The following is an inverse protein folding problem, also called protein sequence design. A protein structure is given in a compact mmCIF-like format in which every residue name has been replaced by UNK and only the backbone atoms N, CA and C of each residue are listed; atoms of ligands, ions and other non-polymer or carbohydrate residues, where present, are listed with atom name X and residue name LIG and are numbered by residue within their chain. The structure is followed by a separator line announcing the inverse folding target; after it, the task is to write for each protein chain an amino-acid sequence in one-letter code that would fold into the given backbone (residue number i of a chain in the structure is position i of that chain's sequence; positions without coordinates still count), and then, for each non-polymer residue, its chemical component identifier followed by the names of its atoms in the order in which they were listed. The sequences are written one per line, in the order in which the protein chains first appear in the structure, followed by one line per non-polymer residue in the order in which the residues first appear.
data_IF_149070616999
#
_entry.id   IF_149070616999
#
_cell.length_a   1.000
_cell.length_b   1.000
_cell.length_c   1.000
_cell.angle_alpha   90.00
_cell.angle_beta   90.00
_cell.angle_gamma   90.00
#
_symmetry.space_group_name_H-M   'P 1'
#
loop_
_entity.id
_entity.type
_entity.pdbx_description
1 polymer ?
#
# COMPACT_ATOMS: atom_id res chain seq x y z
N UNK A 1 1.14 17.67 12.92
CA UNK A 1 0.60 17.23 11.37
C UNK A 1 0.59 15.64 11.28
N UNK A 2 0.68 15.03 11.85
CA UNK A 2 0.55 13.07 11.67
C UNK A 2 -0.99 12.56 11.58
N UNK A 3 -2.09 13.85 12.25
CA UNK A 3 -3.26 13.24 12.28
C UNK A 3 -4.18 13.49 10.81
N UNK A 4 -3.78 14.61 10.14
CA UNK A 4 -4.84 15.67 9.43
C UNK A 4 -4.14 14.19 7.73
N UNK A 5 -3.02 13.82 7.98
CA UNK A 5 -2.77 13.07 6.72
C UNK A 5 -3.29 11.53 7.02
N UNK A 6 -4.07 11.08 8.12
CA UNK A 6 -4.75 9.88 8.56
C UNK A 6 -6.51 10.21 8.02
N UNK A 7 -7.28 11.21 8.34
CA UNK A 7 -8.08 11.73 7.50
C UNK A 7 -7.96 11.42 5.95
N UNK A 8 -7.02 11.93 5.82
CA UNK A 8 -7.13 12.13 4.29
C UNK A 8 -6.86 10.67 3.36
N UNK A 9 -6.16 9.96 4.29
CA UNK A 9 -6.47 8.63 3.52
C UNK A 9 -7.41 7.57 3.82
N UNK A 10 -8.21 8.02 5.29
CA UNK A 10 -9.28 7.61 5.39
C UNK A 10 -10.44 7.35 4.45
N UNK A 11 -10.63 8.91 4.11
CA UNK A 11 -11.07 9.37 2.97
C UNK A 11 -11.53 8.74 1.49
N UNK A 12 -10.17 8.59 1.15
CA UNK A 12 -9.40 7.24 -0.26
C UNK A 12 -9.81 5.77 -0.14
N UNK A 13 -10.25 5.47 1.20
CA UNK A 13 -10.05 3.61 1.41
C UNK A 13 -11.80 3.89 1.56
N UNK A 14 -12.57 5.17 1.70
CA UNK A 14 -13.78 4.72 2.18
C UNK A 14 -14.33 5.27 0.40
N UNK A 15 -13.77 5.79 -0.09
CA UNK A 15 -14.27 5.77 -1.89
C UNK A 15 -13.67 4.65 -2.41
N UNK A 16 -12.98 3.79 -2.08
CA UNK A 16 -12.40 2.16 -2.65
C UNK A 16 -13.55 1.35 -2.08
N UNK A 17 -14.30 1.84 -0.64
CA UNK A 17 -15.16 1.21 -0.05
C UNK A 17 -16.70 1.41 -0.54
N UNK A 18 -17.10 2.40 -1.63
CA UNK A 18 -18.07 3.21 -1.82
C UNK A 18 -19.52 2.15 -1.69
N UNK A 19 -19.44 1.12 -2.11
CA UNK A 19 -20.82 -0.22 -1.45
C UNK A 19 -21.28 -0.32 -0.06
N UNK A 20 -19.63 -0.75 0.45
CA UNK A 20 -20.57 -0.98 1.78
C UNK A 20 -20.44 0.53 2.72
N UNK A 21 -19.64 1.55 2.30
CA UNK A 21 -20.48 3.15 2.76
C UNK A 21 -21.78 3.66 2.47
N UNK A 22 -21.91 3.10 0.92
CA UNK A 22 -23.77 3.66 1.03
C UNK A 22 -24.60 2.73 1.70
N UNK A 23 -24.24 1.01 1.99
CA UNK A 23 -24.66 0.55 2.40
C UNK A 23 -25.05 0.84 3.83
N UNK A 24 -24.16 1.44 4.64
CA UNK A 24 -23.97 1.89 6.54
C UNK A 24 -24.90 3.33 6.01
N UNK A 25 -24.73 4.09 5.04
CA UNK A 25 -25.41 5.52 5.00
C UNK A 25 -26.64 5.28 4.89
N UNK A 26 -27.30 3.87 4.05
CA UNK A 26 -28.99 3.67 4.11
C UNK A 26 -29.17 3.35 4.80
N UNK A 27 -28.54 2.50 6.26
CA UNK A 27 -29.16 1.94 7.68
C UNK A 27 -29.07 3.24 8.36
N UNK A 28 -28.53 4.02 8.46
CA UNK A 28 -28.59 5.12 9.40
C UNK A 28 -29.44 6.18 9.23
N UNK A 29 -29.37 6.44 7.60
CA UNK A 29 -30.71 7.41 7.30
C UNK A 29 -32.06 6.53 7.45
N UNK A 30 -32.27 5.59 7.61
CA UNK A 30 -33.60 5.09 7.79
C UNK A 30 -34.09 5.01 9.05
N UNK A 31 -33.14 5.17 10.09
CA UNK A 31 -33.55 5.15 11.92
C UNK A 31 -32.54 6.15 12.14
N UNK A 32 -32.62 7.14 11.51
CA UNK A 32 -32.41 8.45 11.85
C UNK A 32 -33.15 8.81 12.56
N UNK A 33 -34.90 8.92 12.99
CA UNK A 33 -35.52 9.41 14.05
C UNK A 33 -35.74 8.44 15.12
N UNK A 34 -35.17 6.60 14.88
CA UNK A 34 -35.35 5.93 16.38
C UNK A 34 -33.92 5.49 16.22
N UNK A 35 -32.68 5.74 16.99
CA UNK A 35 -31.32 5.49 17.22
C UNK A 35 -31.10 4.48 18.28
N UNK A 36 -31.43 3.47 18.29
CA UNK A 36 -31.53 2.56 18.67
C UNK A 36 -29.55 1.96 18.59
N UNK A 37 -29.00 1.92 19.85
CA UNK A 37 -27.58 1.26 19.95
C UNK A 37 -28.02 0.24 19.55
N UNK A 38 -26.60 -0.35 18.17
CA UNK A 38 -26.10 -1.01 17.40
C UNK A 38 -27.09 -1.80 16.32
N UNK A 39 -28.29 -0.56 15.79
CA UNK A 39 -28.81 -0.42 14.79
C UNK A 39 -28.18 -1.13 13.07
N UNK A 40 -27.58 -0.44 13.29
CA UNK A 40 -26.82 -0.68 11.74
C UNK A 40 -24.87 -1.51 11.93
N UNK A 41 -24.83 -2.02 13.10
CA UNK A 41 -23.35 -2.50 13.64
C UNK A 41 -22.88 -3.51 12.50
N UNK A 42 -23.75 -4.04 11.90
CA UNK A 42 -23.01 -5.23 10.90
C UNK A 42 -22.86 -4.60 9.43
N UNK A 43 -23.55 -3.25 9.06
CA UNK A 43 -22.98 -2.68 8.31
C UNK A 43 -21.62 -1.95 8.05
N UNK A 44 -21.63 -1.50 9.61
CA UNK A 44 -20.28 -1.05 9.89
C UNK A 44 -19.36 -1.49 9.70
N UNK A 45 -19.54 -2.92 10.31
CA UNK A 45 -18.35 -3.75 10.51
C UNK A 45 -18.19 -4.46 8.88
N UNK A 46 -19.06 -4.53 8.30
CA UNK A 46 -18.85 -4.64 6.80
C UNK A 46 -17.89 -3.40 6.36
N UNK A 47 -18.31 -2.33 6.54
CA UNK A 47 -17.30 -1.24 6.11
C UNK A 47 -15.89 -0.94 6.86
N UNK A 48 -15.77 -1.53 7.67
CA UNK A 48 -14.50 -1.49 8.80
C UNK A 48 -13.69 -2.44 8.13
N UNK A 49 -14.33 -3.75 7.81
CA UNK A 49 -13.66 -4.84 7.11
C UNK A 49 -13.24 -3.98 5.85
N UNK A 50 -13.91 -3.88 5.07
CA UNK A 50 -13.35 -3.19 3.58
C UNK A 50 -12.26 -2.45 3.65
N UNK A 51 -12.61 -1.10 4.73
CA UNK A 51 -11.53 -0.14 4.64
C UNK A 51 -9.85 -0.79 5.19
N UNK A 52 -10.25 -1.83 6.33
CA UNK A 52 -8.84 -2.77 6.61
C UNK A 52 -8.63 -3.27 5.47
N UNK A 53 -9.20 -4.45 4.39
CA UNK A 53 -8.51 -4.90 3.76
C UNK A 53 -8.12 -3.80 2.47
N UNK A 54 -8.12 -2.59 2.60
CA UNK A 54 -7.24 -1.47 1.65
C UNK A 54 -6.65 -1.21 1.93
N UNK A 55 -6.58 -1.08 3.56
CA UNK A 55 -5.14 -0.63 4.19
C UNK A 55 -4.13 -1.86 3.91
N UNK A 56 -3.82 -2.83 4.23
CA UNK A 56 -3.50 -3.78 4.47
C UNK A 56 -2.90 -4.08 2.52
N UNK A 57 -3.74 -3.88 1.67
CA UNK A 57 -3.62 -3.92 0.54
C UNK A 57 -2.39 -2.65 -0.26
N UNK A 58 -2.63 -1.80 0.21
CA UNK A 58 -1.74 -0.71 0.01
C UNK A 58 -0.89 -0.72 0.55
N UNK A 59 -0.54 -1.16 1.72
CA UNK A 59 0.86 -1.56 2.52
C UNK A 59 1.70 -2.37 1.43
N UNK A 60 0.57 -3.58 1.42
CA UNK A 60 1.32 -4.68 0.43
C UNK A 60 2.30 -4.20 -0.43
N UNK A 61 1.46 -3.50 -1.82
CA UNK A 61 1.46 -2.95 -2.78
C UNK A 61 3.16 -1.78 -2.52
N UNK A 62 2.64 -0.83 -1.43
CA UNK A 62 4.13 0.06 -0.93
C UNK A 62 5.44 -1.01 -1.06
N UNK A 63 5.09 -2.06 -0.06
CA UNK A 63 6.19 -2.88 0.07
C UNK A 63 7.10 -3.38 -0.91
N UNK A 64 6.28 -3.76 -1.72
CA UNK A 64 6.54 -4.79 -3.05
C UNK A 64 7.54 -3.68 -3.98
N UNK A 65 6.73 -2.27 -3.83
CA UNK A 65 7.45 -1.25 -4.76
C UNK A 65 9.05 -1.53 -3.99
N UNK A 66 8.94 -0.90 -2.82
CA UNK A 66 10.03 -1.06 -2.33
C UNK A 66 11.12 -1.72 -2.51
N UNK A 67 10.77 -3.16 -1.96
CA UNK A 67 11.54 -4.32 -2.45
C UNK A 67 11.87 -4.53 -3.90
N UNK A 68 10.87 -4.56 -5.51
CA UNK A 68 11.57 -4.32 -6.48
C UNK A 68 12.76 -3.18 -6.12
N UNK A 69 12.56 -1.93 -5.78
CA UNK A 69 14.15 -0.79 -6.05
C UNK A 69 15.39 -1.47 -5.29
N UNK A 70 15.07 -2.38 -4.24
CA UNK A 70 16.34 -3.21 -3.60
C UNK A 70 16.55 -4.58 -4.40
N UNK A 71 15.42 -4.97 -5.18
CA UNK A 71 15.90 -5.93 -5.87
C UNK A 71 16.72 -5.75 -6.67
N UNK A 72 16.43 -4.62 -7.87
CA UNK A 72 17.22 -4.13 -9.40
C UNK A 72 18.12 -3.38 -8.68
N UNK A 73 18.52 -2.59 -7.93
CA UNK A 73 19.70 -1.69 -7.89
C UNK A 73 20.83 -2.42 -6.75
N UNK A 74 20.70 -3.24 -5.66
CA UNK A 74 20.83 -3.78 -4.52
C UNK A 74 21.06 -5.47 -5.00
N UNK A 75 20.57 -6.14 -5.47
CA UNK A 75 20.45 -7.88 -5.84
C UNK A 75 19.62 -8.21 -4.42
N UNK A 76 18.87 -7.49 -4.13
CA UNK A 76 18.40 -8.48 -2.55
C UNK A 76 17.01 -9.15 -3.10
N UNK A 77 17.21 -10.33 -3.45
CA UNK A 77 16.01 -11.68 -3.51
C UNK A 77 16.12 -12.10 -2.55
N UNK A 78 15.02 -13.22 -2.51
CA UNK A 78 14.76 -14.33 -1.86
C UNK A 78 15.77 -15.21 -1.99
N UNK A 79 16.40 -16.18 -1.11
CA UNK A 79 15.77 -16.08 0.40
C UNK A 79 16.10 -15.04 1.26
N UNK A 80 15.32 -14.24 1.77
CA UNK A 80 15.84 -12.35 2.17
C UNK A 80 16.33 -13.09 3.60
N UNK A 81 16.96 -12.19 3.79
CA UNK A 81 18.06 -12.89 5.47
C UNK A 81 17.52 -11.07 5.79
N UNK A 82 16.98 -11.39 7.49
CA UNK A 82 15.98 -10.71 8.00
C UNK A 82 16.90 -10.57 9.31
N UNK A 83 17.92 -9.81 9.57
CA UNK A 83 18.26 -9.45 11.10
C UNK A 83 17.58 -8.76 11.95
N UNK A 84 17.46 -9.75 12.68
CA UNK A 84 16.27 -9.21 14.20
C UNK A 84 17.62 -8.66 15.17
N UNK A 85 16.67 -7.36 15.24
CA UNK A 85 17.24 -6.76 16.91
C UNK A 85 16.38 -7.10 18.07
N UNK A 86 16.72 -6.84 18.95
CA UNK A 86 16.22 -7.31 20.30
C UNK A 86 14.50 -6.33 20.66
N UNK A 87 15.22 -5.07 20.60
CA UNK A 87 13.49 -3.87 20.41
C UNK A 87 12.83 -4.34 19.34
N UNK A 88 13.23 -4.69 18.41
CA UNK A 88 11.49 -5.59 17.30
C UNK A 88 11.06 -6.81 17.65
N UNK A 89 11.79 -7.12 18.78
CA UNK A 89 11.05 -8.91 18.86
C UNK A 89 10.38 -8.36 20.35
N UNK A 90 10.97 -7.44 21.09
CA UNK A 90 9.50 -6.94 21.86
C UNK A 90 8.10 -5.97 21.29
N UNK A 91 8.79 -5.43 20.57
CA UNK A 91 7.57 -5.25 19.53
C UNK A 91 6.36 -5.69 19.18
N UNK A 92 7.49 -7.14 18.60
CA UNK A 92 6.40 -8.52 18.13
C UNK A 92 5.91 -8.78 19.09
N UNK A 93 5.79 -9.52 20.38
CA UNK A 93 5.61 -9.96 21.48
C UNK A 93 4.46 -8.71 21.93
N UNK A 94 4.57 -7.53 21.92
CA UNK A 94 3.69 -6.43 22.31
C UNK A 94 2.30 -6.33 21.25
N UNK A 95 2.30 -6.56 20.11
CA UNK A 95 1.83 -6.61 18.98
C UNK A 95 1.40 -7.87 18.69
N UNK A 96 1.66 -8.75 19.75
CA UNK A 96 1.03 -10.27 19.23
C UNK A 96 0.93 -10.51 18.23
N UNK A 97 2.27 -10.34 17.29
CA UNK A 97 2.79 -10.63 15.67
C UNK A 97 3.84 -11.53 15.61
N UNK A 98 3.14 -12.83 14.70
CA UNK A 98 4.16 -14.59 14.74
C UNK A 98 4.69 -13.83 13.38
N UNK A 99 6.04 -13.72 13.67
CA UNK A 99 7.42 -12.99 12.83
C UNK A 99 7.81 -14.40 12.29
N UNK A 100 7.46 -15.57 11.88
CA UNK A 100 7.67 -16.55 11.41
C UNK A 100 6.65 -16.63 10.02
N UNK A 101 5.32 -16.36 10.39
CA UNK A 101 4.35 -16.28 9.41
C UNK A 101 3.98 -14.90 8.94
N UNK A 102 4.20 -13.88 9.68
CA UNK A 102 3.76 -12.77 8.95
C UNK A 102 4.72 -11.88 7.75
N UNK A 103 6.27 -12.36 8.23
CA UNK A 103 7.29 -11.66 7.40
C UNK A 103 7.27 -12.54 5.75
N UNK A 104 7.47 -13.77 5.83
CA UNK A 104 6.95 -14.10 4.63
C UNK A 104 5.85 -13.25 4.01
N UNK A 105 4.73 -13.71 3.96
CA UNK A 105 3.35 -12.83 3.75
C UNK A 105 3.86 -11.33 3.51
N UNK A 106 4.35 -10.56 4.25
CA UNK A 106 4.89 -9.10 4.34
C UNK A 106 5.53 -9.17 3.14
N UNK A 107 6.80 -9.74 2.86
CA UNK A 107 7.48 -9.44 1.92
C UNK A 107 7.67 -10.15 0.55
N UNK A 108 6.56 -11.47 0.68
CA UNK A 108 6.30 -11.87 -0.54
C UNK A 108 7.47 -13.03 -1.21
N UNK A 109 8.25 -13.68 -0.33
CA UNK A 109 9.12 -14.96 -0.75
C UNK A 109 9.43 -15.51 0.85
N UNK A 110 10.69 -16.09 0.03
CA UNK A 110 11.08 -17.05 1.41
C UNK A 110 11.99 -16.13 2.42
N UNK A 111 11.71 -16.37 4.08
CA UNK A 111 12.49 -15.51 5.26
C UNK A 111 13.22 -16.62 5.45
N UNK A 112 14.57 -15.98 5.73
CA UNK A 112 15.61 -17.00 7.05
C UNK A 112 15.83 -15.95 8.20
N UNK A 113 15.44 -15.62 9.25
CA UNK A 113 15.22 -15.04 10.37
C UNK A 113 16.29 -15.14 11.12
N UNK A 114 17.24 -13.99 11.34
CA UNK A 114 18.53 -14.59 12.07
C UNK A 114 18.52 -13.41 12.80
N UNK A 115 19.73 -13.42 13.94
CA UNK A 115 20.23 -12.76 15.30
C UNK A 115 21.41 -12.56 15.54
N UNK A 116 22.22 -11.73 16.07
CA UNK A 116 23.75 -11.73 16.32
C UNK A 116 23.80 -12.63 17.92
N UNK A 117 25.29 -12.98 18.06
CA UNK A 117 25.72 -12.76 19.26
C UNK A 117 25.74 -11.35 20.18
N UNK A 118 25.92 -9.97 19.97
CA UNK A 118 25.74 -9.06 20.31
C UNK A 118 24.39 -8.93 21.33
N UNK A 119 23.42 -8.91 20.07
CA UNK A 119 22.34 -9.18 20.51
C UNK A 119 21.79 -9.61 21.55
N UNK A 120 21.62 -10.60 21.66
CA UNK A 120 21.68 -12.01 22.61
C UNK A 120 22.56 -11.43 24.14
N UNK A 121 23.75 -11.39 23.66
CA UNK A 121 24.52 -10.94 25.21
C UNK A 121 23.65 -9.13 25.69
N UNK A 122 23.00 -8.66 24.63
CA UNK A 122 22.61 -7.39 25.49
C UNK A 122 21.09 -7.70 25.86
N UNK A 123 20.03 -8.19 25.23
CA UNK A 123 19.15 -9.52 25.82
C UNK A 123 19.49 -9.78 27.39
N UNK A 124 20.66 -10.51 27.32
CA UNK A 124 20.93 -11.41 28.39
C UNK A 124 21.23 -10.61 29.86
N UNK A 125 22.01 -9.31 29.61
CA UNK A 125 22.32 -8.11 30.00
C UNK A 125 21.18 -7.53 30.33
N UNK A 126 20.08 -7.47 30.15
CA UNK A 126 19.05 -6.52 30.14
C UNK A 126 17.71 -7.22 31.13
N UNK A 127 17.92 -8.76 31.20
CA UNK A 127 17.10 -9.43 31.89
C UNK A 127 15.95 -9.58 31.97
N UNK A 128 15.09 -9.71 32.86
CA UNK A 128 13.71 -9.66 33.34
C UNK A 128 12.55 -9.16 31.78
N UNK A 129 12.91 -7.55 31.94
CA UNK A 129 11.82 -7.09 31.13
C UNK A 129 12.09 -7.52 29.93
N UNK A 130 12.87 -7.70 29.40
CA UNK A 130 13.42 -8.62 27.76
C UNK A 130 12.69 -9.99 27.70
N UNK A 131 13.03 -10.77 28.95
CA UNK A 131 12.55 -11.88 28.65
C UNK A 131 11.81 -12.64 27.61
N UNK A 132 10.82 -12.58 27.45
CA UNK A 132 10.47 -12.76 26.14
C UNK A 132 10.95 -12.12 25.04
N UNK A 133 11.26 -11.05 24.79
CA UNK A 133 12.41 -10.95 23.23
C UNK A 133 13.45 -11.84 23.12
N UNK A 134 13.92 -12.15 24.62
CA UNK A 134 15.10 -13.09 24.51
C UNK A 134 14.61 -14.40 24.01
N UNK A 135 14.01 -15.06 24.42
CA UNK A 135 13.42 -16.52 24.41
C UNK A 135 13.06 -16.37 22.90
N UNK A 136 12.58 -15.27 22.18
CA UNK A 136 12.04 -15.43 20.75
C UNK A 136 13.22 -15.61 19.84
N UNK A 137 14.44 -14.13 20.12
CA UNK A 137 15.79 -14.57 19.76
C UNK A 137 16.11 -15.69 19.72
N UNK A 138 16.51 -16.56 20.55
CA UNK A 138 16.77 -17.73 20.78
C UNK A 138 16.44 -18.72 20.04
N UNK A 139 15.06 -18.79 19.29
CA UNK A 139 14.51 -19.54 18.32
C UNK A 139 14.93 -19.15 16.89
N UNK A 140 15.50 -18.33 16.62
CA UNK A 140 16.27 -17.61 15.74
C UNK A 140 18.12 -18.22 15.42
N UNK A 141 18.43 -18.17 13.88
CA UNK A 141 19.41 -18.62 13.81
C UNK A 141 20.19 -17.50 14.03
N UNK A 142 21.73 -17.65 14.12
CA UNK A 142 22.49 -17.10 15.00
C UNK A 142 23.76 -16.56 13.90
N UNK A 143 23.72 -15.39 13.58
CA UNK A 143 24.37 -15.23 12.56
C UNK A 143 26.31 -14.85 13.15
N UNK A 144 27.27 -14.55 12.35
CA UNK A 144 28.54 -14.81 13.10
C UNK A 144 28.84 -13.08 12.68
N UNK A 145 28.93 -12.32 14.46
CA UNK A 145 29.68 -10.99 13.93
C UNK A 145 31.51 -11.13 14.57
N UNK A 146 32.03 -10.20 14.04
CA UNK A 146 33.34 -10.57 14.63
C UNK A 146 33.96 -9.66 15.75
N UNK A 147 32.60 -9.40 16.37
CA UNK A 147 33.03 -8.39 17.83
C UNK A 147 33.43 -9.41 18.43
N UNK A 148 34.60 -9.59 19.20
CA UNK A 148 35.14 -9.76 21.21
C UNK A 148 36.09 -8.61 21.16
N UNK A 149 35.95 -8.24 22.62
CA UNK A 149 34.02 -8.25 23.50
C UNK A 149 32.61 -7.41 22.44
N UNK A 150 31.81 -8.55 23.02
CA UNK A 150 30.17 -8.00 22.24
C UNK A 150 30.02 -6.44 22.44
N UNK A 151 29.55 -5.88 21.42
CA UNK A 151 29.52 -4.27 21.82
C UNK A 151 28.38 -4.32 21.49
N UNK A 152 27.40 -3.10 21.35
CA UNK A 152 26.13 -2.48 21.11
C UNK A 152 25.20 -3.23 20.14
N UNK A 153 24.35 -3.36 20.17
CA UNK A 153 23.69 -4.44 19.08
C UNK A 153 23.18 -2.80 17.71
N UNK A 154 23.35 -1.67 18.35
CA UNK A 154 23.58 -0.53 17.51
C UNK A 154 24.75 -0.45 16.64
N UNK A 155 25.63 -0.58 17.08
CA UNK A 155 26.69 -0.75 16.48
C UNK A 155 27.25 -1.76 15.71
N UNK A 156 27.03 -3.51 16.22
CA UNK A 156 26.93 -4.36 15.62
C UNK A 156 26.08 -4.63 14.13
N UNK A 157 25.13 -4.45 14.38
CA UNK A 157 23.88 -4.13 13.18
C UNK A 157 24.33 -3.22 12.21
N UNK A 158 25.39 -1.96 12.76
CA UNK A 158 25.59 -0.96 11.51
C UNK A 158 27.14 -1.06 10.92
N UNK A 159 27.57 -2.32 11.83
CA UNK A 159 28.68 -2.90 10.94
C UNK A 159 28.42 -3.91 10.03
N UNK A 160 27.67 -4.87 10.35
CA UNK A 160 27.12 -6.15 9.07
C UNK A 160 26.17 -5.18 8.18
N UNK A 161 25.75 -4.24 9.00
CA UNK A 161 24.80 -3.92 7.41
C UNK A 161 26.14 -2.98 6.45
N UNK A 162 27.12 -2.07 6.81
CA UNK A 162 28.30 -1.99 5.78
C UNK A 162 28.77 -2.64 5.21
N UNK A 163 29.44 -3.96 5.95
CA UNK A 163 29.54 -5.41 5.30
C UNK A 163 28.82 -5.55 4.05
N UNK A 164 27.71 -5.80 4.74
CA UNK A 164 26.58 -6.38 3.75
C UNK A 164 26.50 -5.50 2.45
N UNK A 165 26.34 -4.33 2.53
CA UNK A 165 26.80 -3.19 1.20
C UNK A 165 27.51 -3.56 0.21
N UNK A 166 28.76 -3.64 0.61
CA UNK A 166 29.83 -4.31 -0.10
C UNK A 166 30.25 -5.92 -0.49
N UNK A 167 29.48 -6.56 0.27
CA UNK A 167 29.61 -8.07 0.39
C UNK A 167 28.56 -8.85 -0.49
N UNK A 168 28.64 -10.34 -0.52
CA UNK A 168 27.58 -10.94 -1.79
C UNK A 168 26.44 -11.11 -0.43
N UNK A 169 26.33 -11.16 0.80
CA UNK A 169 25.56 -11.29 1.50
C UNK A 169 24.36 -10.07 1.72
N UNK A 170 23.92 -10.46 1.88
CA UNK A 170 22.43 -9.10 1.94
C UNK A 170 21.38 -9.17 2.88
N UNK A 171 21.49 -8.13 3.95
CA UNK A 171 20.43 -8.40 5.02
C UNK A 171 19.26 -7.28 4.92
N UNK A 172 18.16 -7.77 5.09
CA UNK A 172 17.03 -6.83 6.10
C UNK A 172 17.10 -6.32 7.47
N UNK A 173 17.32 -5.31 7.33
CA UNK A 173 17.49 -5.07 9.21
C UNK A 173 15.60 -4.77 10.12
N UNK A 174 15.71 -5.52 11.13
CA UNK A 174 14.74 -5.26 11.14
C UNK A 174 14.70 -4.67 13.05
N UNK A 175 14.38 -3.21 13.12
CA UNK A 175 14.68 -2.50 14.38
C UNK A 175 13.54 -1.91 14.71
N UNK A 176 12.97 -1.71 15.72
CA UNK A 176 12.13 -0.35 16.45
C UNK A 176 13.34 0.56 17.16
N UNK A 177 14.58 0.78 17.12
CA UNK A 177 15.28 2.12 17.69
C UNK A 177 15.72 2.65 16.65
N UNK A 178 15.20 3.97 17.12
CA UNK A 178 15.25 5.50 16.07
C UNK A 178 16.80 5.58 15.78
N UNK A 179 17.65 5.30 17.20
CA UNK A 179 19.24 5.76 16.69
C UNK A 179 19.34 4.63 15.64
N UNK A 180 19.40 3.67 15.96
CA UNK A 180 19.80 2.58 15.11
C UNK A 180 19.66 2.79 13.41
N UNK A 181 18.22 3.02 13.09
CA UNK A 181 17.31 3.18 12.02
C UNK A 181 17.77 4.63 11.18
N UNK A 182 18.40 5.39 11.68
CA UNK A 182 19.26 6.70 11.69
C UNK A 182 20.16 6.10 11.15
N UNK A 183 21.13 6.05 11.59
CA UNK A 183 22.52 5.23 11.04
C UNK A 183 22.52 4.63 9.75
N UNK A 184 21.11 3.44 9.77
CA UNK A 184 21.31 2.63 8.73
C UNK A 184 20.89 3.45 7.72
N UNK A 185 20.09 4.30 7.67
CA UNK A 185 19.43 5.39 6.43
C UNK A 185 20.62 5.99 5.82
N UNK A 186 21.63 6.25 6.01
CA UNK A 186 22.76 6.75 5.94
C UNK A 186 23.94 5.65 4.54
N UNK A 187 23.31 4.31 5.32
CA UNK A 187 24.10 3.35 4.72
C UNK A 187 22.94 3.20 3.24
N UNK A 188 24.03 3.02 2.19
CA UNK A 188 23.31 2.55 0.66
C UNK A 188 22.96 1.37 1.15
N UNK A 189 21.60 1.28 0.13
CA UNK A 189 20.98 -0.39 -0.07
C UNK A 189 20.75 -1.25 0.88
N UNK A 190 20.38 -0.66 2.19
CA UNK A 190 19.90 -1.18 3.32
C UNK A 190 18.74 -1.03 4.00
N UNK A 191 17.68 -2.28 3.55
CA UNK A 191 16.04 -1.56 3.47
C UNK A 191 16.31 -2.32 5.20
N UNK A 192 15.33 -1.60 5.63
CA UNK A 192 14.75 -1.20 7.23
C UNK A 192 13.68 -1.89 7.34
N UNK A 193 12.84 -2.79 8.81
CA UNK A 193 11.91 -2.99 8.74
C UNK A 193 11.71 -2.64 10.25
N UNK A 194 10.27 -2.25 10.53
CA UNK A 194 9.80 -2.04 12.45
C UNK A 194 8.33 -2.28 11.88
N UNK A 195 7.96 -2.35 13.54
CA UNK A 195 6.26 -2.41 14.05
C UNK A 195 5.89 -1.04 14.24
N UNK A 196 4.88 -0.23 14.02
CA UNK A 196 3.91 0.22 14.21
C UNK A 196 2.48 0.08 13.73
N UNK A 197 1.66 -0.16 14.94
CA UNK A 197 0.56 0.24 14.59
C UNK A 197 -0.61 -1.37 14.31
N UNK A 198 0.05 -2.23 15.35
CA UNK A 198 0.36 -3.92 15.39
C UNK A 198 0.69 -4.64 13.47
N UNK A 199 1.59 -3.62 13.29
CA UNK A 199 2.21 -3.90 11.50
C UNK A 199 3.23 -3.84 11.61
N UNK A 200 4.05 -5.01 10.77
CA UNK A 200 5.52 -4.39 10.33
C UNK A 200 5.28 -4.14 8.95
N UNK A 201 6.38 -2.77 8.90
CA UNK A 201 6.19 -1.86 7.88
C UNK A 201 7.79 -1.76 7.39
N UNK A 202 7.82 -2.07 6.07
CA UNK A 202 9.52 -1.24 5.49
C UNK A 202 9.11 0.16 5.13
N UNK A 203 10.28 0.35 5.90
CA UNK A 203 10.85 2.06 5.25
C UNK A 203 10.79 2.45 4.17
N UNK A 204 10.56 3.76 3.94
CA UNK A 204 11.03 4.38 2.97
C UNK A 204 12.86 4.16 2.36
N UNK A 205 13.07 4.08 0.98
CA UNK A 205 14.04 4.04 0.35
C UNK A 205 14.88 5.49 0.71
N UNK A 206 16.15 5.25 1.67
CA UNK A 206 16.98 6.49 1.48
C UNK A 206 17.53 7.08 0.57
N UNK A 207 17.45 8.48 0.54
CA UNK A 207 18.13 9.49 -0.40
C UNK A 207 19.44 8.58 -0.78
N UNK A 208 20.07 8.69 0.32
CA UNK A 208 21.41 7.99 0.05
C UNK A 208 21.32 6.79 -1.28
N UNK A 209 20.66 5.48 -0.51
CA UNK A 209 20.21 4.80 -1.59
C UNK A 209 19.43 4.92 -2.77
N UNK A 210 18.94 5.92 -3.16
CA UNK A 210 18.75 6.37 -4.28
C UNK A 210 19.89 7.16 -5.25
N UNK A 211 20.59 8.14 -4.59
CA UNK A 211 21.42 8.41 -5.09
C UNK A 211 22.47 7.49 -5.78
N UNK A 212 23.23 6.91 -5.14
CA UNK A 212 23.81 5.52 -5.05
C UNK A 212 22.96 4.76 -6.36
N UNK A 213 21.66 4.83 -6.37
CA UNK A 213 21.42 3.71 -7.36
C UNK A 213 21.06 4.39 -8.54
N UNK A 214 20.77 6.03 -8.77
CA UNK A 214 21.11 6.47 -9.77
C UNK A 214 21.98 6.35 -10.47
N UNK A 215 22.46 5.36 -11.41
CA UNK A 215 23.94 5.14 -12.40
C UNK A 215 24.02 6.33 -12.49
N UNK A 216 24.83 6.62 -12.82
CA UNK A 216 25.84 7.71 -13.29
C UNK A 216 24.74 8.36 -15.18
N UNK A 217 24.33 8.88 -15.12
CA UNK A 217 23.35 9.00 -16.58
C UNK A 217 24.00 9.10 -17.85
N UNK A 218 25.16 9.08 -17.58
CA UNK A 218 26.79 8.59 -18.50
C UNK A 218 26.05 7.23 -19.06
N UNK A 219 26.53 6.19 -18.68
CA UNK A 219 26.03 4.85 -19.21
C UNK A 219 24.76 5.10 -19.45
N UNK A 220 24.05 5.38 -18.95
CA UNK A 220 22.13 5.10 -19.85
C UNK A 220 22.65 5.59 -21.36
N UNK A 221 23.04 6.81 -21.59
CA UNK A 221 23.33 7.30 -22.75
C UNK A 221 24.72 6.66 -23.75
N UNK A 222 25.42 6.30 -22.82
CA UNK A 222 26.79 5.50 -23.40
C UNK A 222 26.05 4.39 -24.36
N UNK A 223 24.96 3.46 -23.61
CA UNK A 223 24.35 2.35 -23.88
C UNK A 223 23.11 2.78 -24.77
N UNK A 224 22.36 3.81 -24.72
CA UNK A 224 22.00 4.05 -25.58
C UNK A 224 22.40 4.48 -27.10
N UNK A 225 23.41 5.17 -26.84
CA UNK A 225 24.52 5.86 -28.34
C UNK A 225 25.20 4.44 -28.96
N UNK A 226 25.69 3.81 -28.37
CA UNK A 226 25.82 2.05 -28.43
C UNK A 226 24.54 1.45 -29.50
N UNK A 227 24.04 1.37 -28.48
CA UNK A 227 22.21 1.17 -28.87
C UNK A 227 22.27 1.29 -30.82
N UNK A 228 22.36 2.80 -30.74
CA UNK A 228 22.04 3.20 -31.90
C UNK A 228 23.05 3.12 -32.98
N UNK A 229 24.13 2.90 -32.50
CA UNK A 229 25.12 2.75 -33.70
C UNK A 229 25.40 0.88 -34.07
N UNK A 230 24.55 0.48 -33.88
CA UNK A 230 24.64 -0.90 -33.75
C UNK A 230 23.30 -1.43 -34.48
N UNK A 231 22.32 -0.84 -34.11
CA UNK A 231 20.55 -1.21 -34.63
C UNK A 231 20.31 -0.24 -36.03
N UNK A 232 21.20 0.78 -35.90
CA UNK A 232 20.73 2.25 -37.07
C UNK A 232 19.95 3.13 -36.00
N UNK A 233 19.34 4.51 -36.26
CA UNK A 233 18.43 4.87 -35.84
C UNK A 233 17.28 3.83 -36.36
N UNK A 234 16.57 3.40 -35.49
CA UNK A 234 14.98 2.98 -35.52
C UNK A 234 14.41 3.77 -35.09
N UNK A 235 14.38 4.77 -35.71
CA UNK A 235 13.28 5.86 -35.59
C UNK A 235 11.58 5.51 -34.80
N UNK A 236 11.55 4.92 -33.60
CA UNK A 236 10.14 4.80 -32.97
C UNK A 236 9.45 5.48 -33.99
N UNK A 237 8.83 5.69 -35.04
CA UNK A 237 7.80 6.29 -35.31
C UNK A 237 6.82 5.47 -34.18
N UNK A 238 6.10 6.98 -33.17
CA UNK A 238 5.42 6.79 -32.36
C UNK A 238 4.04 6.83 -33.19
N UNK A 239 3.44 5.29 -33.55
CA UNK A 239 2.23 5.07 -33.61
C UNK A 239 1.47 5.92 -32.95
N UNK A 240 0.79 6.99 -33.77
CA UNK A 240 -0.04 7.94 -33.43
C UNK A 240 -1.34 7.15 -32.71
N UNK A 241 -1.42 6.90 -31.64
CA UNK A 241 -2.67 6.57 -30.82
C UNK A 241 -3.66 6.63 -31.59
N UNK A 242 -4.00 5.68 -32.49
CA UNK A 242 -5.39 5.45 -32.45
C UNK A 242 -6.63 5.70 -31.87
N UNK A 243 -7.02 6.77 -32.27
CA UNK A 243 -8.16 7.28 -31.45
C UNK A 243 -9.48 6.18 -31.46
N UNK A 244 -9.05 5.38 -30.43
CA UNK A 244 -10.17 4.01 -30.22
C UNK A 244 -11.79 4.75 -30.45
N UNK A 245 -11.92 4.36 -31.44
CA UNK A 245 -13.58 4.63 -32.16
C UNK A 245 -14.20 4.31 -31.01
N UNK A 246 -15.51 4.97 -31.29
CA UNK A 246 -16.52 4.56 -29.56
C UNK A 246 -17.13 3.39 -29.51
N UNK A 247 -16.72 3.21 -28.51
CA UNK A 247 -16.95 1.11 -28.09
C UNK A 247 -18.07 1.01 -29.22
N UNK A 248 -18.15 -0.06 -29.94
CA UNK A 248 -19.15 -0.04 -31.06
C UNK A 248 -21.34 -1.09 -30.18
N UNK A 249 -20.76 -1.06 -29.04
CA UNK A 249 -22.22 -0.47 -28.41
C UNK A 249 -22.53 0.66 -27.78
N UNK A 250 -22.23 1.53 -28.07
CA UNK A 250 -22.55 2.94 -26.93
C UNK A 250 -23.14 3.88 -28.42
N UNK A 251 -23.88 3.55 -29.55
CA UNK A 251 -24.72 4.34 -30.29
C UNK A 251 -25.89 5.11 -29.54
N UNK A 252 -26.12 5.75 -28.83
CA UNK A 252 -26.60 6.20 -28.24
C UNK A 252 -27.75 7.13 -29.31
N UNK A 253 -28.98 6.61 -29.80
CA UNK A 253 -29.70 7.12 -31.04
C UNK A 253 -29.85 9.13 -30.69
N UNK A 254 -29.30 9.91 -31.56
CA UNK A 254 -29.04 11.03 -31.27
C UNK A 254 -30.60 11.64 -31.52
N UNK A 255 -30.70 13.06 -30.48
CA UNK A 255 -31.81 13.41 -30.23
C UNK A 255 -32.32 14.34 -31.03
N UNK A 256 -32.61 14.65 -31.89
CA UNK A 256 -32.83 15.94 -32.74
C UNK A 256 -33.33 16.94 -31.83
N UNK A 257 -32.72 17.92 -31.30
CA UNK A 257 -33.12 19.59 -31.01
C UNK A 257 -32.99 19.92 -32.39
N UNK A 258 -34.53 20.34 -32.19
CA UNK A 258 -34.28 21.70 -33.48
C UNK A 258 -34.48 23.49 -32.46
N UNK A 259 -33.49 24.00 -33.54
CA UNK A 259 -33.02 25.21 -32.94
C UNK A 259 -33.62 25.76 -33.03
N UNK A 260 -34.54 27.33 -32.50
CA UNK A 260 -34.72 28.35 -33.04
C UNK A 260 -34.45 29.21 -31.76
N UNK A 261 -33.45 30.52 -32.24
CA UNK A 261 -32.65 31.29 -31.58
C UNK A 261 -34.05 31.90 -31.18
N UNK A 262 -33.37 33.14 -29.73
CA UNK A 262 -33.13 34.37 -29.44
C UNK A 262 -32.74 34.67 -27.85
N UNK A 263 -31.66 35.27 -28.29
CA UNK A 263 -31.09 36.44 -27.65
C UNK A 263 -31.45 36.76 -26.13
N UNK A 264 -30.42 36.87 -25.34
CA UNK A 264 -29.92 37.91 -24.30
C UNK A 264 -31.35 38.44 -23.23
N UNK A 265 -31.08 37.96 -21.56
CA UNK A 265 -30.54 38.64 -20.59
C UNK A 265 -30.85 38.49 -19.48
N UNK A 266 -29.53 39.03 -18.35
CA UNK A 266 -29.10 38.82 -17.02
C UNK A 266 -30.29 39.28 -16.46
N UNK A 267 -30.35 38.37 -14.87
CA UNK A 267 -31.14 39.20 -14.35
C UNK A 267 -31.20 38.01 -13.06
N UNK A 268 -31.45 38.90 -11.54
CA UNK A 268 -31.57 37.79 -10.47
C UNK A 268 -32.55 37.14 -10.21
N UNK A 269 -32.97 37.05 -8.60
CA UNK A 269 -33.66 36.36 -7.64
C UNK A 269 -35.40 35.46 -8.30
N UNK A 270 -36.07 34.92 -7.53
CA UNK A 270 -35.87 33.95 -6.69
C UNK A 270 -37.24 33.50 -6.56
N UNK A 271 -37.46 31.96 -5.31
CA UNK A 271 -38.53 31.43 -4.93
C UNK A 271 -40.28 31.33 -5.91
N UNK A 272 -40.28 30.33 -5.93
CA UNK A 272 -41.54 29.92 -5.71
C UNK A 272 -42.93 29.40 -7.01
N UNK A 273 -43.06 28.23 -5.92
CA UNK A 273 -44.54 27.71 -5.98
C UNK A 273 -45.03 27.38 -7.54
N UNK A 274 -45.69 26.04 -7.01
CA UNK A 274 -46.98 25.28 -7.48
C UNK A 274 -47.38 24.41 -9.06
N UNK A 275 -47.31 22.86 -8.72
CA UNK A 275 -47.93 21.74 -9.18
C UNK A 275 -49.24 22.78 -10.13
N UNK A 276 -49.71 22.06 -11.59
CA UNK A 276 -50.59 21.29 -11.49
C UNK A 276 -50.60 20.45 -12.43
N UNK A 277 -51.77 19.55 -12.04
CA UNK A 277 -52.13 18.32 -12.41
C UNK A 277 -53.53 18.68 -13.42
N UNK A 278 -53.56 17.53 -14.56
CA UNK A 278 -55.05 17.01 -15.42
C UNK A 278 -54.70 15.99 -16.60
N UNK A 279 -54.94 14.64 -15.83
CA UNK A 279 -56.32 13.92 -16.01
C UNK A 279 -56.71 13.63 -17.56
N UNK A 280 -56.44 12.38 -17.99
CA UNK A 280 -56.79 10.85 -18.84
C UNK A 280 -57.60 12.04 -19.75
N UNK A 281 -57.68 11.37 -21.00
CA UNK A 281 -58.53 10.92 -21.90
C UNK A 281 -58.84 9.25 -22.19
N UNK A 282 -59.00 8.44 -22.30
CA UNK A 282 -59.53 6.79 -22.65
C UNK A 282 -60.27 6.66 -24.13
N UNK A 283 -59.46 5.38 -24.60
CA UNK A 283 -60.44 5.33 -25.87
C UNK A 283 -60.10 3.72 -26.06
N UNK A 284 -60.67 2.66 -25.59
CA UNK A 284 -60.97 1.55 -25.87
C UNK A 284 -60.60 0.58 -26.89
N UNK A 285 -60.65 -0.58 -26.83
CA UNK A 285 -60.21 -1.89 -27.33
C UNK A 285 -61.07 -2.54 -28.09
N UNK A 286 -61.13 -3.20 -29.10
CA UNK A 286 -61.66 -4.51 -28.83
C UNK A 286 -60.13 -5.62 -29.06
N UNK A 287 -60.78 -6.98 -27.93
CA UNK A 287 -60.54 -8.06 -28.28
C UNK A 287 -59.74 -8.69 -29.82
N UNK A 288 -58.94 -9.91 -29.06
CA UNK A 288 -59.56 -11.15 -29.51
C UNK A 288 -58.14 -12.08 -28.84
N UNK A 289 -58.98 -13.45 -28.18
CA UNK A 289 -58.28 -14.78 -28.18
C UNK A 289 -57.06 -14.69 -27.62
N UNK A 290 -56.84 -15.62 -26.23
CA UNK A 290 -56.38 -16.83 -25.68
C UNK A 290 -55.58 -18.16 -26.17
N UNK A 291 -54.83 -18.50 -26.35
CA UNK A 291 -54.34 -19.93 -26.01
C UNK A 291 -53.42 -20.07 -25.09
N UNK A 292 -53.58 -20.58 -24.27
CA UNK A 292 -52.99 -21.31 -23.51
C UNK A 292 -52.47 -22.59 -24.18
N UNK A 293 -50.75 -22.92 -23.26
CA UNK A 293 -50.46 -24.60 -23.81
C UNK A 293 -49.11 -24.71 -23.16
N UNK A 294 -49.02 -25.61 -21.97
CA UNK A 294 -47.65 -26.29 -21.38
C UNK A 294 -46.56 -25.70 -21.37
#
# INVERSE_FOLDING_TARGET
MPNERRVLKLAASLAECLPQATAYGTCVSKQAERITKDACADEFSKLLDCVKKQMKVKRIKRANRILTFFKYNYKIVPPFRVLVDGTFCNAALANKINLREQLPKYLGGDVEIVTTKCVLAELERLGSPVYGALVICRQFTVDMCPHMPHRSPTECLAHLARRAAKGNTKYIIATNDDSLSEKLRTIAGTPILYIKYNAILLDRVSEVSKTAAEQPKSEIDAVKAMKAAVFGEQEVKKKKRKIKGANPLSCKKKKVDNSADAVVRTGERTASSKRKRSKRKRATDPETSNQTIT
#
